data_IF_411250864519
#
_entry.id   IF_411250864519
#
_cell.length_a   1.000
_cell.length_b   1.000
_cell.length_c   1.000
_cell.angle_alpha   90.00
_cell.angle_beta   90.00
_cell.angle_gamma   90.00
#
_symmetry.space_group_name_H-M   'P 1'
#
loop_
_entity.id
_entity.type
_entity.pdbx_description
1 polymer ?
#
# COMPACT_ATOMS: atom_id res chain seq x y z
N UNK A 1 -24.61 -2.75 7.55
CA UNK A 1 -24.05 -1.30 7.53
C UNK A 1 -23.66 -1.70 5.69
N UNK A 2 -23.89 -1.04 4.74
CA UNK A 2 -23.96 -0.91 3.68
C UNK A 2 -22.45 0.48 3.60
N UNK A 3 -21.04 -0.14 4.25
CA UNK A 3 -19.76 0.61 3.76
C UNK A 3 -19.84 0.74 2.32
N UNK A 4 -20.06 1.83 1.96
CA UNK A 4 -20.59 2.56 0.26
C UNK A 4 -18.37 2.43 0.22
N UNK A 5 -18.86 1.05 -1.30
CA UNK A 5 -17.21 0.84 -1.74
C UNK A 5 -16.43 2.53 -2.54
N UNK A 6 -15.53 2.39 -1.80
CA UNK A 6 -14.72 3.48 -1.55
C UNK A 6 -14.51 3.78 -2.76
N UNK A 7 -14.24 4.81 -3.37
CA UNK A 7 -13.87 4.96 -5.10
C UNK A 7 -12.59 4.55 -5.63
N UNK A 8 -11.50 4.44 -4.17
CA UNK A 8 -10.19 4.07 -4.30
C UNK A 8 -10.28 2.68 -3.53
N UNK A 9 -9.91 1.72 -3.84
CA UNK A 9 -10.18 0.65 -3.36
C UNK A 9 -9.00 -0.57 -2.63
N UNK A 10 -7.79 0.70 -3.12
CA UNK A 10 -6.46 -0.29 -3.02
C UNK A 10 -6.07 1.27 -2.12
N UNK A 11 -5.14 0.19 -0.77
CA UNK A 11 -4.54 1.41 -0.15
C UNK A 11 -3.04 0.24 0.28
N UNK A 12 -2.28 1.31 0.37
CA UNK A 12 -1.04 1.50 0.39
C UNK A 12 -0.33 1.84 1.85
N UNK A 13 0.03 1.06 2.39
CA UNK A 13 0.66 1.86 4.10
C UNK A 13 2.11 1.44 3.97
N UNK A 14 3.04 2.81 4.28
CA UNK A 14 4.37 2.11 3.85
C UNK A 14 5.01 2.60 5.22
N UNK A 15 5.89 1.57 6.08
CA UNK A 15 6.01 1.46 6.89
C UNK A 15 7.92 1.65 7.06
N UNK A 16 8.58 2.52 7.93
CA UNK A 16 9.88 2.27 7.67
C UNK A 16 10.11 2.96 9.49
N UNK A 17 11.85 2.91 9.82
CA UNK A 17 12.06 3.27 11.39
C UNK A 17 11.92 4.57 11.36
N UNK A 18 11.25 5.72 10.56
CA UNK A 18 10.95 6.42 11.12
C UNK A 18 10.01 7.42 10.25
N UNK A 19 9.28 6.43 9.17
CA UNK A 19 8.32 6.65 8.25
C UNK A 19 7.01 5.98 8.35
N UNK A 20 5.85 6.80 8.33
CA UNK A 20 4.74 5.93 8.38
C UNK A 20 3.80 6.45 7.53
N UNK A 21 3.70 6.31 6.16
CA UNK A 21 3.04 7.22 4.75
C UNK A 21 1.53 5.77 4.84
N UNK A 22 0.03 6.62 4.27
CA UNK A 22 -1.20 5.67 4.33
C UNK A 22 -1.30 6.70 2.70
N UNK A 23 -1.24 5.69 2.13
CA UNK A 23 -2.07 6.44 0.40
C UNK A 23 -2.92 5.29 -0.01
N UNK A 24 -4.08 5.96 -0.83
CA UNK A 24 -5.45 5.80 -1.60
C UNK A 24 -5.13 5.59 -3.08
N UNK A 25 -5.49 4.44 -3.38
CA UNK A 25 -5.39 4.53 -5.18
C UNK A 25 -6.65 3.77 -5.71
N UNK A 26 -7.09 4.25 -7.04
CA UNK A 26 -8.16 3.97 -7.90
C UNK A 26 -7.67 2.50 -8.28
N UNK A 27 -6.50 1.79 -8.21
CA UNK A 27 -6.02 0.56 -9.09
C UNK A 27 -4.75 0.15 -8.59
N UNK A 28 -4.81 -1.30 -8.55
CA UNK A 28 -3.57 -2.08 -8.06
C UNK A 28 -2.42 -1.88 -8.67
N UNK A 29 -1.96 -1.23 -9.85
CA UNK A 29 -0.93 -0.59 -10.98
C UNK A 29 -0.64 0.46 -10.08
N UNK A 30 -1.51 1.56 -9.65
CA UNK A 30 -1.05 2.36 -9.31
C UNK A 30 -0.66 2.48 -7.81
N UNK A 31 -0.66 1.38 -6.90
CA UNK A 31 -0.44 1.12 -5.72
C UNK A 31 1.10 0.21 -5.60
N UNK A 32 1.26 -0.35 -6.73
CA UNK A 32 2.50 -0.82 -6.98
C UNK A 32 3.44 0.36 -7.55
N UNK A 33 2.89 0.50 -8.02
CA UNK A 33 4.10 2.09 -8.52
C UNK A 33 4.47 3.02 -7.20
N UNK A 34 3.48 3.23 -6.25
CA UNK A 34 3.79 4.29 -4.81
C UNK A 34 4.80 2.86 -4.42
N UNK A 35 4.34 1.38 -4.15
CA UNK A 35 5.37 0.82 -3.17
C UNK A 35 6.61 0.36 -4.08
N UNK A 36 6.63 0.12 -4.97
CA UNK A 36 8.11 0.35 -5.37
C UNK A 36 9.07 1.80 -5.58
N UNK A 37 8.28 2.89 -5.45
CA UNK A 37 8.97 4.37 -5.35
C UNK A 37 9.52 4.53 -3.89
N UNK A 38 8.70 4.03 -3.13
CA UNK A 38 8.20 3.96 -1.21
C UNK A 38 9.91 3.26 -1.02
N UNK A 39 10.01 2.40 -1.50
CA UNK A 39 10.79 1.26 -0.96
C UNK A 39 12.04 0.93 -2.42
N UNK A 40 12.04 1.46 -3.04
CA UNK A 40 13.44 1.83 -4.17
C UNK A 40 13.77 2.91 -3.77
N UNK A 41 15.55 3.06 -4.31
CA UNK A 41 16.19 3.74 -4.06
C UNK A 41 16.49 4.27 -2.26
N UNK A 42 16.81 5.58 -2.60
CA UNK A 42 17.34 5.87 -0.74
C UNK A 42 16.21 5.96 0.23
N UNK A 43 15.47 5.47 -0.26
CA UNK A 43 14.01 5.74 0.89
C UNK A 43 14.00 5.46 2.03
N UNK A 44 13.58 5.80 3.29
CA UNK A 44 13.72 5.39 4.47
C UNK A 44 12.57 4.66 4.71
N UNK A 45 11.85 3.51 3.60
CA UNK A 45 10.74 2.88 3.85
C UNK A 45 11.33 1.56 3.63
N UNK A 46 10.99 0.50 5.20
CA UNK A 46 11.46 -0.80 4.96
C UNK A 46 10.41 -2.11 4.03
N UNK A 47 9.22 -1.28 4.30
CA UNK A 47 8.16 -2.47 4.35
C UNK A 47 7.29 -1.15 3.77
N UNK A 48 6.44 -1.78 2.53
CA UNK A 48 4.90 -1.32 2.12
C UNK A 48 3.53 -2.51 1.78
N UNK A 49 2.72 -2.11 2.90
CA UNK A 49 1.92 -3.13 2.98
C UNK A 49 0.56 -2.28 1.89
N UNK A 50 -0.27 -3.39 1.15
CA UNK A 50 -0.87 -3.33 0.25
C UNK A 50 -1.96 -3.99 0.93
N UNK A 51 -3.40 -3.40 1.22
CA UNK A 51 -5.21 -3.38 1.79
C UNK A 51 -5.76 -3.13 0.62
N UNK A 52 -6.80 -4.55 0.35
CA UNK A 52 -7.51 -3.94 -0.96
C UNK A 52 -8.73 -3.96 0.09
N UNK A 53 -9.98 -3.35 -0.55
CA UNK A 53 -11.31 -3.32 -0.01
C UNK A 53 -11.90 -3.93 -0.79
N UNK A 54 -12.81 -4.85 0.08
CA UNK A 54 -13.45 -5.72 -0.28
C UNK A 54 -14.27 -6.60 0.77
N UNK A 55 -15.66 -6.61 0.15
CA UNK A 55 -16.70 -7.09 1.02
C UNK A 55 -17.10 -6.28 2.71
N UNK A 56 -16.73 -4.57 2.33
CA UNK A 56 -17.03 -3.93 3.55
C UNK A 56 -15.96 -3.43 4.39
N UNK A 57 -14.94 -4.42 4.16
CA UNK A 57 -13.51 -3.81 5.26
C UNK A 57 -12.06 -4.15 4.41
N UNK A 58 -11.46 -2.89 4.96
CA UNK A 58 -10.21 -3.01 3.86
C UNK A 58 -9.36 -4.70 4.41
N UNK A 59 -9.13 -5.67 3.28
CA UNK A 59 -8.30 -6.79 3.37
C UNK A 59 -7.01 -6.63 3.04
N UNK A 60 -6.11 -6.95 4.34
CA UNK A 60 -4.58 -7.03 3.85
C UNK A 60 -4.24 -8.12 2.41
N UNK A 61 -3.92 -7.65 1.74
CA UNK A 61 -3.64 -8.04 -0.14
C UNK A 61 -2.02 -8.52 0.44
N UNK A 62 -1.25 -8.01 0.43
CA UNK A 62 0.37 -8.32 0.52
C UNK A 62 1.36 -7.36 1.49
N UNK A 63 2.13 -7.69 1.74
CA UNK A 63 3.16 -7.02 2.19
C UNK A 63 4.47 -7.34 1.49
N UNK A 64 4.99 -6.03 0.92
CA UNK A 64 6.08 -6.04 -0.40
C UNK A 64 7.24 -5.14 0.51
N UNK A 65 8.76 -5.89 1.14
CA UNK A 65 9.90 -5.25 1.72
C UNK A 65 10.96 -5.04 0.62
N UNK A 66 11.32 -4.06 1.18
CA UNK A 66 12.55 -2.76 0.64
C UNK A 66 13.44 -4.25 -0.06
N UNK A 67 13.71 -5.37 0.70
CA UNK A 67 14.69 -5.83 -0.01
C UNK A 67 14.15 -7.06 -0.87
N UNK A 68 13.00 -6.90 -1.35
CA UNK A 68 12.24 -7.86 -2.19
C UNK A 68 11.97 -6.95 -3.70
N UNK A 69 12.59 -5.57 -3.75
CA UNK A 69 12.76 -4.67 -4.79
C UNK A 69 14.35 -4.41 -4.91
N UNK A 70 14.44 -5.06 -6.40
CA UNK A 70 15.58 -4.73 -7.06
C UNK A 70 15.91 -3.72 -7.19
#
# INVERSE_FOLDING_TARGET
MATRKPRKPWRVIITGPDVKATSDHTSEAKAYELVRAALGGDSPAEQARVEFWASGEWRWFETVNADEIP
#
